data_IF_187402906171
#
_entry.id   IF_187402906171
#
_cell.length_a   1.000
_cell.length_b   1.000
_cell.length_c   1.000
_cell.angle_alpha   90.00
_cell.angle_beta   90.00
_cell.angle_gamma   90.00
#
_symmetry.space_group_name_H-M   'P 1'
#
loop_
_entity.id
_entity.type
_entity.pdbx_description
1 polymer ?
#
# COMPACT_ATOMS: atom_id res chain seq x y z
N UNK A 1 26.28 2.58 10.62
CA UNK A 1 25.32 3.25 9.41
C UNK A 1 24.07 2.45 9.49
N UNK A 2 23.17 2.18 10.27
CA UNK A 2 21.59 2.11 9.77
C UNK A 2 21.26 3.06 9.05
N UNK A 3 21.07 2.24 8.22
CA UNK A 3 19.90 2.17 6.90
C UNK A 3 18.80 2.55 7.33
N UNK A 4 17.96 4.35 7.42
CA UNK A 4 16.67 4.28 7.52
C UNK A 4 15.49 4.28 6.33
N UNK A 5 14.98 3.84 6.88
CA UNK A 5 13.78 3.63 5.95
C UNK A 5 13.04 5.07 5.40
N UNK A 6 12.63 4.90 4.29
CA UNK A 6 12.24 6.75 3.54
C UNK A 6 10.80 7.29 4.03
N UNK A 7 10.13 6.79 4.81
CA UNK A 7 9.06 7.31 5.35
C UNK A 7 9.80 8.60 6.48
N UNK A 8 8.62 9.25 7.06
CA UNK A 8 9.53 10.87 7.86
C UNK A 8 10.27 9.90 9.19
N UNK A 9 11.75 10.66 9.28
CA UNK A 9 12.47 9.81 9.71
C UNK A 9 12.75 10.26 11.19
N UNK A 10 11.46 11.15 11.91
CA UNK A 10 11.40 11.34 12.76
C UNK A 10 10.14 10.43 13.49
N UNK A 11 9.37 9.53 12.51
CA UNK A 11 8.78 8.43 13.17
C UNK A 11 9.63 7.53 13.87
N UNK A 12 8.60 7.29 15.26
CA UNK A 12 9.48 6.31 16.41
C UNK A 12 8.71 4.93 15.68
N UNK A 13 8.11 4.41 14.91
CA UNK A 13 7.35 2.85 14.92
C UNK A 13 7.55 2.76 13.14
N UNK A 14 7.18 3.52 12.49
CA UNK A 14 6.96 3.57 10.87
C UNK A 14 8.44 3.82 10.17
N UNK A 15 8.71 2.96 9.72
CA UNK A 15 10.41 2.99 8.88
C UNK A 15 9.98 3.04 7.44
N UNK A 16 9.40 1.89 6.75
CA UNK A 16 9.41 2.24 5.25
C UNK A 16 8.07 1.40 4.70
N UNK A 17 7.37 1.95 3.55
CA UNK A 17 6.61 0.36 2.97
C UNK A 17 6.38 0.83 1.41
N UNK A 18 5.98 -0.41 0.42
CA UNK A 18 6.15 -0.26 -0.78
C UNK A 18 5.08 -1.32 -1.01
N UNK A 19 4.35 -0.30 -2.67
CA UNK A 19 3.41 -1.73 -3.29
C UNK A 19 3.32 -1.54 -4.71
N UNK A 20 2.91 -2.63 -5.43
CA UNK A 20 2.95 -2.98 -6.79
C UNK A 20 2.18 -3.40 -7.12
N UNK A 21 1.42 -3.29 -8.21
CA UNK A 21 0.19 -3.07 -8.63
C UNK A 21 0.63 -4.07 -10.11
N UNK A 22 0.11 -5.78 -10.08
CA UNK A 22 0.00 -6.28 -11.23
C UNK A 22 -1.42 -6.54 -12.18
N UNK A 23 -1.22 -6.70 -12.89
CA UNK A 23 -1.97 -7.49 -14.03
C UNK A 23 -2.27 -8.87 -13.70
N UNK A 24 -3.54 -9.33 -13.34
CA UNK A 24 -3.50 -11.21 -13.50
C UNK A 24 -4.13 -11.75 -14.21
N UNK A 25 -5.02 -10.67 -15.06
CA UNK A 25 -5.82 -11.07 -16.58
C UNK A 25 -6.92 -11.40 -15.74
N UNK A 26 -7.83 -12.20 -16.77
CA UNK A 26 -9.53 -12.05 -16.18
C UNK A 26 -10.23 -10.55 -15.70
N UNK A 27 -9.62 -9.83 -16.04
CA UNK A 27 -10.25 -8.39 -15.46
C UNK A 27 -10.16 -8.54 -14.38
N UNK A 28 -8.96 -8.73 -13.55
CA UNK A 28 -8.56 -8.62 -12.36
C UNK A 28 -7.24 -8.12 -11.71
N UNK A 29 -6.63 -7.06 -11.46
CA UNK A 29 -5.32 -6.82 -10.70
C UNK A 29 -5.28 -6.82 -9.27
N UNK A 30 -3.99 -7.29 -8.61
CA UNK A 30 -3.53 -7.57 -7.53
C UNK A 30 -2.77 -6.92 -7.01
N UNK A 31 -2.76 -5.89 -5.80
CA UNK A 31 -2.14 -4.81 -5.47
C UNK A 31 -1.33 -5.73 -4.17
N UNK A 32 0.06 -6.04 -4.16
CA UNK A 32 0.99 -6.59 -3.35
C UNK A 32 1.28 -4.93 -2.24
N UNK A 33 1.42 -5.50 -1.27
CA UNK A 33 1.89 -4.03 -0.18
C UNK A 33 2.81 -4.83 0.99
N UNK A 34 4.18 -4.34 1.14
CA UNK A 34 5.19 -4.29 2.43
C UNK A 34 4.69 -3.01 3.43
N UNK A 35 4.85 -3.37 4.58
CA UNK A 35 5.20 -2.35 5.63
C UNK A 35 6.24 -2.87 6.37
N UNK A 36 7.08 -2.52 6.53
CA UNK A 36 8.21 -2.52 7.57
C UNK A 36 8.48 -1.19 8.90
N UNK A 37 8.44 -1.77 10.04
CA UNK A 37 8.63 -0.72 11.26
C UNK A 37 9.69 -1.28 11.97
N UNK A 38 10.38 -0.14 12.85
CA UNK A 38 11.47 -0.38 13.04
C UNK A 38 11.73 -1.25 14.54
N UNK A 39 10.26 -1.78 14.83
CA UNK A 39 10.43 -2.28 16.05
C UNK A 39 9.38 -3.21 15.90
N UNK A 40 8.61 -4.20 16.63
CA UNK A 40 7.37 -4.85 16.62
C UNK A 40 6.19 -4.07 17.49
N UNK A 41 5.57 -4.01 16.61
CA UNK A 41 4.26 -3.17 17.17
C UNK A 41 2.67 -3.66 17.21
N UNK A 42 2.12 -3.27 18.20
CA UNK A 42 0.46 -3.39 18.88
C UNK A 42 -0.40 -3.65 17.35
N UNK A 43 -0.10 -2.43 16.45
CA UNK A 43 -0.60 -2.72 15.04
C UNK A 43 -0.22 -2.48 14.03
N UNK A 44 0.13 -2.98 12.35
CA UNK A 44 0.84 -2.68 11.49
C UNK A 44 -0.19 -2.98 9.90
N UNK A 45 0.13 -2.06 9.07
CA UNK A 45 -1.00 -2.37 7.68
C UNK A 45 -0.63 -1.44 7.04
N UNK A 46 -1.56 -1.62 5.84
CA UNK A 46 -1.57 -0.84 4.74
C UNK A 46 -2.98 -0.67 4.51
N UNK A 47 -3.54 0.49 4.15
CA UNK A 47 -4.75 1.27 3.16
C UNK A 47 -4.89 1.07 1.67
N UNK A 48 -4.81 0.54 0.82
CA UNK A 48 -4.70 0.83 -0.15
C UNK A 48 -6.42 1.18 -1.38
N UNK A 49 -5.93 2.34 -1.86
CA UNK A 49 -6.98 2.92 -2.69
C UNK A 49 -6.92 2.56 -4.07
N UNK A 50 -7.33 2.02 -4.87
CA UNK A 50 -7.44 1.45 -6.30
C UNK A 50 -7.82 2.45 -6.86
N UNK A 51 -6.95 3.43 -8.01
CA UNK A 51 -7.41 4.36 -8.99
C UNK A 51 -7.82 3.81 -10.34
N UNK A 52 -8.32 4.23 -11.19
CA UNK A 52 -8.44 3.96 -12.87
C UNK A 52 -8.13 5.63 -13.50
N UNK A 53 -6.89 5.48 -14.65
CA UNK A 53 -7.29 6.75 -15.55
C UNK A 53 -8.38 6.59 -16.45
N UNK A 54 -8.89 7.73 -16.49
CA UNK A 54 -9.85 7.93 -17.12
C UNK A 54 -9.67 8.88 -18.86
N UNK A 55 -8.73 8.71 -19.05
CA UNK A 55 -7.91 9.89 -19.93
C UNK A 55 -7.53 11.17 -19.43
N UNK A 56 -7.90 12.01 -18.02
CA UNK A 56 -7.50 13.32 -18.12
C UNK A 56 -7.35 12.90 -16.39
N UNK A 57 -8.09 12.39 -15.28
CA UNK A 57 -7.24 12.21 -14.28
C UNK A 57 -7.66 11.21 -13.83
N UNK A 58 -7.17 10.09 -12.45
CA UNK A 58 -7.21 9.09 -11.54
C UNK A 58 -8.50 9.62 -10.78
N UNK A 59 -9.12 8.30 -11.02
CA UNK A 59 -10.20 8.33 -9.86
C UNK A 59 -10.23 6.90 -9.30
N UNK A 60 -10.77 7.38 -7.96
CA UNK A 60 -10.80 5.98 -7.18
C UNK A 60 -12.05 5.29 -7.58
N UNK A 61 -12.08 3.83 -7.77
CA UNK A 61 -12.28 2.87 -8.20
C UNK A 61 -12.38 1.65 -6.89
N UNK A 62 -11.73 1.93 -6.06
CA UNK A 62 -11.19 0.56 -4.95
C UNK A 62 -10.92 0.92 -3.79
N UNK A 63 -11.02 0.60 -2.74
CA UNK A 63 -10.52 0.80 -1.40
C UNK A 63 -10.20 -1.07 -0.47
N UNK A 64 -9.55 -1.37 -0.13
CA UNK A 64 -9.48 -1.97 0.97
C UNK A 64 -8.14 -1.92 1.65
N UNK A 65 -8.25 -1.92 3.28
CA UNK A 65 -7.44 -2.06 4.65
C UNK A 65 -6.87 -3.57 5.38
N UNK A 66 -5.65 -3.51 4.74
CA UNK A 66 -5.34 -4.87 5.14
C UNK A 66 -4.05 -4.93 6.35
N UNK A 67 -4.04 -5.47 7.53
CA UNK A 67 -3.40 -5.47 8.28
C UNK A 67 -3.01 -6.45 9.17
N UNK A 68 -2.01 -6.71 10.27
CA UNK A 68 -1.99 -7.69 11.73
C UNK A 68 -1.31 -7.09 12.62
N UNK A 69 -1.40 -7.81 13.51
CA UNK A 69 -1.03 -7.39 14.93
C UNK A 69 0.23 -8.11 15.42
N UNK A 70 1.11 -7.36 15.86
CA UNK A 70 2.39 -8.05 17.27
C UNK A 70 3.38 -8.59 15.97
N UNK A 71 3.57 -7.43 15.28
CA UNK A 71 4.41 -7.90 13.82
C UNK A 71 5.56 -6.55 13.45
N UNK A 72 7.03 -6.62 13.22
CA UNK A 72 7.48 -5.80 12.65
C UNK A 72 7.78 -5.58 11.04
N UNK A 73 7.33 -7.00 10.31
CA UNK A 73 7.47 -6.75 8.85
C UNK A 73 6.02 -7.12 8.62
N UNK A 74 5.05 -6.58 7.86
CA UNK A 74 3.55 -7.06 7.13
C UNK A 74 3.94 -7.16 5.29
N UNK A 75 3.46 -7.88 5.52
CA UNK A 75 3.04 -8.27 3.63
C UNK A 75 1.84 -8.98 3.78
N UNK A 76 0.85 -8.00 2.50
CA UNK A 76 -0.78 -8.02 2.41
C UNK A 76 -0.95 -7.86 1.22
N UNK A 77 -1.86 -8.25 0.59
CA UNK A 77 -2.45 -7.80 -0.82
C UNK A 77 -3.72 -7.77 -0.57
N UNK A 78 -4.81 -6.95 -1.95
CA UNK A 78 -5.94 -6.88 -2.32
C UNK A 78 -6.34 -7.06 -3.90
N UNK A 79 -6.92 -7.86 -3.80
CA UNK A 79 -7.69 -8.22 -5.42
C UNK A 79 -8.80 -6.91 -5.76
N UNK A 80 -8.55 -6.56 -7.37
CA UNK A 80 -9.51 -5.54 -7.30
C UNK A 80 -10.04 -5.79 -8.97
N UNK A 81 -11.39 -5.70 -9.04
CA UNK A 81 -11.99 -6.10 -10.62
C UNK A 81 -11.53 -4.60 -11.38
N UNK A 82 -10.94 -4.92 -12.66
CA UNK A 82 -10.73 -3.84 -13.60
C UNK A 82 -11.46 -4.17 -15.18
N UNK A 83 -11.60 -3.14 -16.05
CA UNK A 83 -11.82 -3.00 -17.66
C UNK A 83 -10.29 -3.05 -18.38
N UNK A 84 -10.58 -4.07 -19.13
CA UNK A 84 -9.58 -3.75 -20.34
C UNK A 84 -9.48 -3.04 -21.23
N UNK A 85 -8.38 -2.09 -20.94
CA UNK A 85 -7.99 -1.01 -21.97
C UNK A 85 -8.23 0.28 -21.43
N UNK A 86 -8.18 -0.19 -19.98
CA UNK A 86 -7.85 0.82 -18.84
C UNK A 86 -6.51 1.27 -17.89
N UNK A 87 -5.78 2.58 -17.59
CA UNK A 87 -4.69 2.09 -16.94
C UNK A 87 -4.86 2.11 -15.73
N UNK A 88 -4.07 1.37 -14.74
CA UNK A 88 -4.75 1.11 -13.03
C UNK A 88 -3.45 1.85 -11.98
N UNK A 89 -2.84 2.13 -11.24
CA UNK A 89 -2.73 2.01 -10.35
C UNK A 89 -3.18 2.06 -8.67
N UNK A 90 -2.00 1.91 -7.47
CA UNK A 90 -2.45 2.37 -6.26
C UNK A 90 -1.78 3.18 -5.62
N UNK A 91 -2.74 3.89 -4.55
CA UNK A 91 -2.07 4.61 -3.88
C UNK A 91 -2.76 4.13 -2.28
N UNK A 92 -0.89 4.07 -1.79
CA UNK A 92 -1.12 2.89 -0.57
C UNK A 92 -0.99 4.43 0.43
N UNK A 93 -1.81 4.21 1.64
CA UNK A 93 -1.08 4.48 3.11
C UNK A 93 -1.09 3.45 3.73
N UNK A 94 0.37 3.03 3.89
CA UNK A 94 1.24 2.43 5.12
C UNK A 94 0.93 3.06 6.16
N UNK A 95 0.68 2.36 7.77
CA UNK A 95 0.69 2.60 8.86
C UNK A 95 1.17 1.81 9.80
N UNK A 96 1.55 1.88 11.41
CA UNK A 96 1.54 1.42 12.61
C UNK A 96 0.98 2.24 13.60
N UNK A 97 0.41 1.21 14.33
CA UNK A 97 -0.35 1.81 15.79
C UNK A 97 0.25 1.22 16.63
N UNK A 98 0.70 2.32 17.50
CA UNK A 98 1.58 0.86 19.09
C UNK A 98 1.50 2.33 20.41
N UNK A 99 1.65 2.16 21.51
CA UNK A 99 1.42 2.26 22.61
C UNK A 99 0.65 4.31 22.54
N UNK A 100 -0.47 4.23 21.62
CA UNK A 100 -0.80 5.15 21.60
C UNK A 100 -0.62 6.36 20.06
N UNK A 101 0.51 5.78 19.87
CA UNK A 101 1.16 6.67 18.65
C UNK A 101 0.79 5.92 17.34
N UNK A 102 0.46 7.05 16.31
CA UNK A 102 -0.20 6.54 15.21
C UNK A 102 0.73 7.16 14.12
N UNK A 103 1.33 6.46 12.78
CA UNK A 103 2.32 7.11 12.27
C UNK A 103 2.32 6.29 11.30
N UNK A 104 1.93 7.29 10.14
CA UNK A 104 1.52 7.13 8.19
C UNK A 104 2.39 7.41 7.54
N UNK A 105 2.49 6.74 6.52
CA UNK A 105 3.40 7.09 5.03
C UNK A 105 3.04 6.68 4.19
N UNK A 106 2.81 7.69 2.62
CA UNK A 106 2.05 7.37 1.09
C UNK A 106 3.08 6.83 0.43
N UNK A 107 2.66 5.73 -0.31
CA UNK A 107 3.13 5.18 -1.41
C UNK A 107 2.29 5.74 -2.85
N UNK A 108 2.53 5.19 -4.05
CA UNK A 108 2.43 4.99 -5.12
C UNK A 108 3.10 4.21 -5.82
N UNK A 109 1.57 2.91 -6.26
CA UNK A 109 2.53 1.65 -6.97
C UNK A 109 2.68 2.06 -8.66
N UNK A 110 3.34 1.39 -9.39
CA UNK A 110 3.59 0.95 -10.65
C UNK A 110 2.17 1.00 -11.40
N UNK A 111 2.45 1.72 -12.19
CA UNK A 111 0.65 1.75 -13.21
C UNK A 111 0.97 0.67 -14.21
N UNK A 112 -1.04 -0.09 -14.45
CA UNK A 112 -0.30 -1.15 -15.52
C UNK A 112 -1.76 -0.85 -16.31
N UNK A 113 -1.60 -1.55 -17.38
CA UNK A 113 -2.66 -1.59 -18.35
C UNK A 113 -3.44 -2.88 -18.10
N UNK A 114 -4.27 -2.08 -17.76
CA UNK A 114 -5.15 -4.06 -17.77
C UNK A 114 -5.73 -4.52 -19.23
N UNK A 115 -5.37 -5.51 -19.84
CA UNK A 115 -5.49 -6.70 -20.47
C UNK A 115 -6.97 -7.16 -20.73
#
# INVERSE_FOLDING_TARGET
MTIEGFFDPSFKYLDQGDSNTVDKGNQTAEVTVTTIAKQIVASIGATIYFDKWTGSAWVQVGSQTVSASNKMLFNGYAVFGTVSGYYYRARTVHWVSNNGTYEQGNYTSNTILAK
#
